data_IF_332047281950
#
_entry.id   IF_332047281950
#
_cell.length_a   1.000
_cell.length_b   1.000
_cell.length_c   1.000
_cell.angle_alpha   90.00
_cell.angle_beta   90.00
_cell.angle_gamma   90.00
#
_symmetry.space_group_name_H-M   'P 1'
#
loop_
_entity.id
_entity.type
_entity.pdbx_description
1 polymer ?
#
# COMPACT_ATOMS: atom_id res chain seq x y z
N UNK A 1 -74.36 -14.31 5.59
CA UNK A 1 -73.42 -13.52 5.35
C UNK A 1 -72.27 -13.85 5.99
N UNK A 2 -71.01 -14.69 5.68
CA UNK A 2 -70.06 -15.74 6.29
C UNK A 2 -68.93 -16.18 5.31
N UNK A 3 -68.55 -15.79 4.34
CA UNK A 3 -67.43 -16.31 3.79
C UNK A 3 -66.10 -15.68 3.09
N UNK A 4 -66.38 -14.45 2.98
CA UNK A 4 -65.80 -13.50 2.38
C UNK A 4 -64.82 -12.31 3.50
N UNK A 5 -65.24 -12.41 4.71
CA UNK A 5 -63.84 -12.17 5.86
C UNK A 5 -63.30 -12.96 6.20
N UNK A 6 -63.40 -14.14 6.29
CA UNK A 6 -62.08 -15.14 5.98
C UNK A 6 -61.24 -15.26 4.99
N UNK A 7 -61.58 -15.25 3.82
CA UNK A 7 -60.73 -14.95 3.09
C UNK A 7 -59.72 -14.46 2.84
N UNK A 8 -60.43 -12.87 3.04
CA UNK A 8 -59.19 -11.23 3.06
C UNK A 8 -58.85 -11.58 4.47
N UNK A 9 -59.05 -12.07 5.64
CA UNK A 9 -58.28 -12.43 6.73
C UNK A 9 -56.89 -12.82 6.28
N UNK A 10 -57.04 -14.25 5.40
CA UNK A 10 -56.00 -15.38 5.19
C UNK A 10 -55.36 -14.83 4.02
N UNK A 11 -55.91 -13.76 3.05
CA UNK A 11 -55.06 -13.35 1.90
C UNK A 11 -54.08 -12.15 2.47
N UNK A 12 -54.69 -11.25 3.65
CA UNK A 12 -53.80 -10.23 4.13
C UNK A 12 -52.35 -11.17 5.20
N UNK A 13 -52.66 -12.39 5.50
CA UNK A 13 -51.84 -13.01 6.47
C UNK A 13 -50.40 -13.57 5.65
N UNK A 14 -51.42 -14.32 4.73
CA UNK A 14 -50.80 -14.67 3.87
C UNK A 14 -49.56 -13.99 2.77
N UNK A 15 -50.06 -12.25 2.54
CA UNK A 15 -49.25 -11.44 1.95
C UNK A 15 -48.00 -11.34 3.08
N UNK A 16 -48.15 -10.55 4.33
CA UNK A 16 -47.80 -10.28 5.40
C UNK A 16 -46.73 -11.46 5.46
N UNK A 17 -47.04 -12.79 5.58
CA UNK A 17 -45.90 -13.70 5.78
C UNK A 17 -45.11 -14.09 4.78
N UNK A 18 -45.07 -13.88 3.46
CA UNK A 18 -44.67 -13.87 2.15
C UNK A 18 -43.78 -12.42 2.36
N UNK A 19 -44.08 -11.28 2.43
CA UNK A 19 -43.51 -10.02 2.83
C UNK A 19 -42.15 -10.18 4.17
N UNK A 20 -43.09 -10.98 5.43
CA UNK A 20 -41.84 -11.33 6.00
C UNK A 20 -40.81 -12.03 6.20
N UNK A 21 -41.06 -13.15 4.75
CA UNK A 21 -40.41 -14.49 4.55
C UNK A 21 -39.23 -13.97 3.56
N UNK A 22 -39.86 -12.88 2.51
CA UNK A 22 -39.01 -12.32 1.62
C UNK A 22 -37.77 -11.35 2.25
N UNK A 23 -38.13 -10.81 2.55
CA UNK A 23 -37.52 -9.22 3.88
C UNK A 23 -36.60 -10.26 5.02
N UNK A 24 -36.86 -11.28 4.67
CA UNK A 24 -35.78 -12.01 5.79
C UNK A 24 -34.92 -12.94 4.79
N UNK A 25 -35.09 -13.62 4.02
CA UNK A 25 -34.40 -13.70 2.68
C UNK A 25 -33.44 -13.01 1.76
N UNK A 26 -34.31 -11.84 2.10
CA UNK A 26 -33.38 -11.01 1.45
C UNK A 26 -32.37 -10.03 2.17
N UNK A 27 -32.36 -10.13 3.90
CA UNK A 27 -31.38 -10.00 4.52
C UNK A 27 -30.52 -11.35 4.81
N UNK A 28 -30.63 -12.33 5.12
CA UNK A 28 -29.64 -13.37 4.80
C UNK A 28 -28.71 -13.52 3.61
N UNK A 29 -29.47 -13.24 2.33
CA UNK A 29 -28.84 -12.89 1.25
C UNK A 29 -27.63 -11.63 1.02
N UNK A 30 -28.24 -11.01 1.80
CA UNK A 30 -26.99 -9.58 2.28
C UNK A 30 -26.48 -10.20 3.12
N UNK A 31 -26.54 -10.17 4.30
CA UNK A 31 -25.19 -10.90 5.27
C UNK A 31 -24.32 -11.89 4.41
N UNK A 32 -25.04 -12.43 3.54
CA UNK A 32 -23.85 -13.81 2.95
C UNK A 32 -22.83 -13.23 2.26
N UNK A 33 -23.23 -12.24 1.64
CA UNK A 33 -22.79 -11.36 0.36
C UNK A 33 -21.45 -10.09 1.04
N UNK A 34 -21.96 -9.62 2.27
CA UNK A 34 -21.22 -8.57 3.14
C UNK A 34 -19.59 -9.50 3.89
N UNK A 35 -20.27 -10.94 4.27
CA UNK A 35 -19.04 -11.60 4.57
C UNK A 35 -18.18 -12.43 3.62
N UNK A 36 -18.63 -12.44 2.44
CA UNK A 36 -18.02 -13.13 1.13
C UNK A 36 -17.05 -11.98 0.81
N UNK A 37 -17.50 -10.70 0.72
CA UNK A 37 -16.71 -9.31 0.45
C UNK A 37 -15.86 -9.07 1.24
N UNK A 38 -16.15 -9.80 2.88
CA UNK A 38 -15.28 -8.88 3.92
C UNK A 38 -13.66 -10.46 3.65
N UNK A 39 -14.36 -11.79 3.55
CA UNK A 39 -13.71 -12.44 3.08
C UNK A 39 -12.35 -12.21 1.57
N UNK A 40 -13.15 -11.80 0.57
CA UNK A 40 -12.25 -11.58 -0.37
C UNK A 40 -11.23 -10.60 0.01
N UNK A 41 -11.88 -9.21 0.74
CA UNK A 41 -11.16 -8.43 1.07
C UNK A 41 -9.27 -8.65 1.62
N UNK A 42 -9.88 -9.77 2.45
CA UNK A 42 -8.75 -10.59 3.99
C UNK A 42 -8.01 -11.03 2.63
N UNK A 43 -8.28 -11.98 1.79
CA UNK A 43 -7.70 -12.08 0.99
C UNK A 43 -6.69 -11.59 0.02
N UNK A 44 -7.35 -10.69 -0.31
CA UNK A 44 -6.61 -9.76 -1.57
C UNK A 44 -5.51 -8.53 -0.71
N UNK A 45 -5.75 -8.55 0.78
CA UNK A 45 -5.12 -8.16 1.71
C UNK A 45 -3.71 -8.96 1.67
N UNK A 46 -3.87 -10.13 2.20
CA UNK A 46 -2.92 -10.59 1.87
C UNK A 46 -1.94 -11.12 0.76
N UNK A 47 -2.49 -11.14 -0.29
CA UNK A 47 -2.37 -11.35 -1.87
C UNK A 47 -1.47 -10.22 -2.24
N UNK A 48 -1.68 -8.78 -1.83
CA UNK A 48 -1.12 -7.68 -1.92
C UNK A 48 0.27 -7.73 -1.06
N UNK A 49 -0.16 -8.19 -0.05
CA UNK A 49 1.51 -8.16 1.44
C UNK A 49 2.16 -9.30 0.75
N UNK A 50 1.99 -10.30 0.17
CA UNK A 50 3.04 -11.28 -0.72
C UNK A 50 3.47 -10.53 -1.70
N UNK A 51 2.75 -10.09 -2.79
CA UNK A 51 3.27 -9.12 -3.99
C UNK A 51 4.66 -8.69 -2.61
N UNK A 52 4.61 -7.36 -2.31
CA UNK A 52 5.24 -6.57 -1.68
C UNK A 52 6.46 -7.76 -1.08
N UNK A 53 6.43 -8.56 -0.31
CA UNK A 53 7.02 -9.40 0.34
C UNK A 53 8.29 -9.94 -0.76
N UNK A 54 7.65 -10.82 -1.88
CA UNK A 54 7.96 -11.25 -3.06
C UNK A 54 8.72 -10.11 -3.87
N UNK A 55 8.64 -8.97 -3.98
CA UNK A 55 9.18 -7.71 -4.98
C UNK A 55 10.26 -7.16 -4.07
N UNK A 56 10.28 -7.19 -2.74
CA UNK A 56 11.36 -6.70 -2.31
C UNK A 56 12.41 -7.62 -2.30
N UNK A 57 12.24 -8.71 -2.45
CA UNK A 57 13.09 -10.39 -2.02
C UNK A 57 13.60 -10.29 -3.94
N UNK A 58 12.67 -10.10 -4.80
CA UNK A 58 13.33 -10.10 -5.95
C UNK A 58 14.03 -9.57 -6.16
N UNK A 59 13.98 -7.92 -6.08
CA UNK A 59 14.94 -6.25 -6.37
C UNK A 59 16.19 -7.24 -5.43
N UNK A 60 16.34 -7.85 -4.44
CA UNK A 60 17.74 -7.79 -3.94
C UNK A 60 18.04 -9.04 -4.68
N UNK A 61 17.75 -10.21 -4.99
CA UNK A 61 18.29 -11.05 -5.68
C UNK A 61 18.85 -10.27 -7.12
N UNK A 62 18.31 -9.70 -7.83
CA UNK A 62 18.54 -8.90 -9.29
C UNK A 62 19.79 -8.07 -8.52
N UNK A 63 19.84 -7.33 -7.76
CA UNK A 63 21.15 -6.72 -7.22
C UNK A 63 22.45 -7.12 -6.75
N UNK A 64 21.96 -9.08 -6.50
CA UNK A 64 23.09 -9.78 -6.04
C UNK A 64 23.58 -10.89 -7.35
N UNK A 65 23.39 -10.46 -8.77
CA UNK A 65 23.12 -11.06 -10.04
C UNK A 65 23.17 -12.59 -9.90
N UNK A 66 22.01 -13.13 -9.03
CA UNK A 66 21.67 -14.29 -8.64
C UNK A 66 20.85 -14.80 -9.66
N UNK A 67 21.22 -16.26 -10.04
CA UNK A 67 20.44 -17.17 -11.22
C UNK A 67 18.87 -16.58 -10.97
N UNK A 68 18.10 -16.68 -11.92
CA UNK A 68 16.83 -16.54 -12.54
C UNK A 68 16.52 -17.49 -12.97
N UNK A 69 15.21 -17.88 -12.53
CA UNK A 69 14.33 -18.90 -13.34
C UNK A 69 12.89 -17.96 -13.12
N UNK A 70 12.00 -18.59 -13.60
CA UNK A 70 10.59 -18.03 -14.05
C UNK A 70 9.96 -18.60 -12.53
N UNK A 71 10.40 -19.49 -11.44
CA UNK A 71 10.18 -19.97 -10.62
C UNK A 71 10.99 -19.86 -9.35
N UNK A 72 11.68 -18.83 -9.63
CA UNK A 72 12.67 -18.63 -8.51
C UNK A 72 11.78 -18.36 -7.11
N UNK A 73 12.45 -18.28 -6.01
CA UNK A 73 11.48 -18.81 -4.88
C UNK A 73 10.69 -16.86 -4.74
N UNK A 74 11.67 -15.91 -5.05
CA UNK A 74 10.88 -14.44 -5.11
C UNK A 74 9.38 -14.29 -5.90
N UNK A 75 10.46 -15.02 -6.96
CA UNK A 75 8.88 -15.17 -8.23
C UNK A 75 8.14 -15.76 -7.51
N UNK A 76 7.74 -17.05 -6.98
CA UNK A 76 7.05 -17.94 -6.56
C UNK A 76 5.77 -17.27 -5.23
N UNK A 77 7.00 -16.70 -4.36
CA UNK A 77 6.23 -15.86 -3.43
C UNK A 77 5.46 -14.38 -4.33
N UNK A 78 5.96 -14.03 -5.12
CA UNK A 78 5.17 -12.67 -5.97
C UNK A 78 3.49 -12.96 -6.57
N UNK A 79 3.94 -14.65 -7.55
CA UNK A 79 3.11 -15.42 -8.25
C UNK A 79 1.87 -15.65 -7.23
N UNK A 80 2.46 -15.61 -6.28
CA UNK A 80 1.28 -16.60 -5.16
C UNK A 80 0.52 -15.39 -4.87
N UNK A 81 1.08 -14.34 -4.34
CA UNK A 81 0.36 -13.13 -4.26
C UNK A 81 -0.46 -12.76 -5.72
N UNK A 82 -0.22 -12.31 -6.99
CA UNK A 82 -0.80 -12.36 -7.53
C UNK A 82 -2.29 -13.42 -8.28
N UNK A 83 -2.30 -14.70 -7.63
CA UNK A 83 -2.59 -15.71 -7.85
C UNK A 83 -4.30 -15.68 -6.93
N UNK A 84 -3.53 -14.90 -5.55
CA UNK A 84 -4.50 -14.96 -4.60
C UNK A 84 -5.49 -13.34 -5.11
N UNK A 85 -4.77 -12.74 -5.47
CA UNK A 85 -5.46 -11.36 -6.08
C UNK A 85 -6.20 -11.49 -7.13
N UNK A 86 -5.85 -12.02 -8.49
CA UNK A 86 -6.67 -12.93 -9.50
C UNK A 86 -8.07 -13.58 -8.87
N UNK A 87 -7.63 -14.63 -8.36
CA UNK A 87 -9.23 -15.73 -7.36
C UNK A 87 -9.53 -14.02 -6.96
N UNK A 88 -9.48 -13.31 -6.16
CA UNK A 88 -10.44 -12.33 -5.60
C UNK A 88 -10.97 -11.63 -6.63
N UNK A 89 -10.32 -11.20 -7.42
CA UNK A 89 -10.76 -10.39 -8.45
C UNK A 89 -12.11 -11.17 -9.29
N UNK A 90 -11.94 -13.15 -9.58
CA UNK A 90 -12.85 -13.31 -10.15
C UNK A 90 -14.10 -13.91 -9.20
N UNK A 91 -13.67 -13.73 -8.03
CA UNK A 91 -14.87 -14.00 -6.76
C UNK A 91 -15.86 -12.54 -7.00
N UNK A 92 -15.31 -11.48 -6.86
CA UNK A 92 -15.79 -10.42 -6.91
C UNK A 92 -16.42 -10.02 -7.95
N UNK A 93 -15.82 -10.03 -9.09
CA UNK A 93 -16.56 -9.81 -10.41
C UNK A 93 -17.59 -10.78 -10.40
N UNK A 94 -17.62 -12.18 -10.21
CA UNK A 94 -18.83 -13.01 -9.65
C UNK A 94 -20.14 -12.58 -8.74
N UNK A 95 -19.82 -11.58 -7.89
CA UNK A 95 -20.27 -11.45 -6.90
C UNK A 95 -21.26 -10.16 -7.26
N UNK A 96 -20.86 -9.38 -8.26
CA UNK A 96 -21.03 -7.81 -8.68
C UNK A 96 -22.16 -8.61 -9.99
N UNK A 97 -22.01 -9.65 -10.34
CA UNK A 97 -23.09 -10.09 -11.48
C UNK A 97 -24.36 -10.45 -11.08
N UNK A 98 -23.63 -11.18 -9.89
CA UNK A 98 -25.16 -11.72 -9.20
C UNK A 98 -25.76 -10.74 -8.39
N UNK A 99 -25.22 -9.55 -7.45
CA UNK A 99 -25.56 -8.96 -7.07
C UNK A 99 -25.20 -7.30 -7.19
N UNK A 100 -25.96 -6.81 -8.27
CA UNK A 100 -26.65 -5.78 -8.90
C UNK A 100 -26.26 -4.31 -8.01
N UNK A 101 -26.80 -4.81 -6.48
CA UNK A 101 -26.90 -3.64 -5.44
C UNK A 101 -25.46 -3.60 -4.83
N UNK A 102 -24.72 -4.95 -4.17
CA UNK A 102 -23.31 -4.05 -4.12
C UNK A 102 -22.38 -3.56 -5.24
N UNK A 103 -22.88 -3.40 -6.30
CA UNK A 103 -22.49 -2.95 -7.33
C UNK A 103 -22.83 -1.74 -7.66
N UNK A 104 -23.46 -1.33 -6.91
CA UNK A 104 -24.14 0.59 -7.17
C UNK A 104 -23.50 0.86 -5.83
N UNK A 105 -23.28 0.74 -4.87
CA UNK A 105 -23.19 1.42 -3.36
C UNK A 105 -21.86 1.44 -2.76
N UNK A 106 -20.98 0.68 -2.74
CA UNK A 106 -19.43 1.42 -2.53
C UNK A 106 -18.23 0.45 -2.72
N UNK A 107 -18.70 -0.48 -3.18
CA UNK A 107 -17.53 -1.46 -3.63
C UNK A 107 -17.14 -1.43 -4.73
N UNK A 108 -17.77 -1.15 -5.71
CA UNK A 108 -17.78 -0.98 -7.54
C UNK A 108 -15.91 -0.84 -7.98
N UNK A 109 -15.73 0.36 -7.10
CA UNK A 109 -14.76 1.14 -7.26
C UNK A 109 -13.42 0.21 -7.01
N UNK A 110 -13.47 -0.01 -5.82
CA UNK A 110 -12.39 -1.35 -5.18
C UNK A 110 -12.93 -2.74 -6.15
N UNK A 111 -13.68 -3.13 -6.26
CA UNK A 111 -13.82 -4.48 -7.15
C UNK A 111 -13.33 -4.26 -8.81
N UNK A 112 -13.46 -3.38 -9.35
CA UNK A 112 -12.89 -3.40 -10.50
C UNK A 112 -11.61 -2.44 -10.30
N UNK A 113 -11.17 -2.18 -9.74
CA UNK A 113 -9.40 -2.30 -9.22
C UNK A 113 -8.46 -3.19 -9.08
N UNK A 114 -9.55 -4.25 -8.63
CA UNK A 114 -9.16 -5.72 -8.57
C UNK A 114 -9.19 -6.34 -10.04
N UNK A 115 -9.64 -6.04 -10.60
CA UNK A 115 -10.32 -6.88 -12.16
C UNK A 115 -9.03 -6.10 -12.63
N UNK A 116 -8.96 -4.95 -13.08
CA UNK A 116 -7.84 -4.14 -13.55
C UNK A 116 -6.33 -4.27 -13.09
N UNK A 117 -6.18 -4.23 -11.70
CA UNK A 117 -4.82 -4.32 -11.44
C UNK A 117 -4.22 -5.66 -11.81
N UNK A 118 -5.16 -6.72 -11.32
CA UNK A 118 -5.03 -8.75 -11.35
C UNK A 118 -4.37 -8.80 -12.90
N UNK A 119 -5.44 -7.90 -13.71
CA UNK A 119 -4.75 -8.17 -15.35
C UNK A 119 -3.57 -7.70 -15.93
N UNK A 120 -3.46 -6.81 -15.09
CA UNK A 120 -2.11 -5.99 -15.54
C UNK A 120 -1.01 -7.29 -15.05
N UNK A 121 -0.78 -7.41 -13.78
CA UNK A 121 -0.19 -8.15 -12.65
C UNK A 121 0.23 -9.35 -13.67
N UNK A 122 -0.88 -9.63 -13.95
CA UNK A 122 -1.04 -11.43 -14.70
C UNK A 122 -0.04 -11.45 -16.42
N UNK A 123 -0.44 -10.34 -17.09
CA UNK A 123 0.32 -9.92 -17.88
C UNK A 123 1.62 -10.00 -18.05
N UNK A 124 2.00 -9.08 -16.84
CA UNK A 124 3.40 -8.27 -16.47
C UNK A 124 3.98 -9.32 -16.35
N UNK A 125 3.92 -10.15 -15.38
CA UNK A 125 4.69 -11.66 -15.13
C UNK A 125 5.39 -12.15 -15.74
N UNK A 126 4.45 -12.46 -16.43
CA UNK A 126 5.29 -13.45 -17.98
C UNK A 126 5.97 -12.61 -19.15
N UNK A 127 5.31 -11.35 -19.14
CA UNK A 127 6.14 -10.62 -20.01
C UNK A 127 7.90 -9.93 -19.49
N UNK A 128 7.74 -10.27 -18.45
CA UNK A 128 8.87 -9.77 -17.04
C UNK A 128 10.01 -11.01 -17.62
N UNK A 129 9.51 -12.03 -17.35
CA UNK A 129 10.54 -13.35 -17.39
C UNK A 129 11.38 -13.52 -19.31
N UNK A 130 10.06 -13.10 -19.96
CA UNK A 130 10.53 -13.04 -21.46
C UNK A 130 11.23 -11.95 -21.97
N UNK A 131 11.72 -10.62 -21.13
CA UNK A 131 12.24 -9.30 -21.38
C UNK A 131 13.45 -9.66 -20.81
N UNK A 132 13.84 -10.28 -19.83
CA UNK A 132 15.39 -11.21 -19.68
C UNK A 132 15.61 -12.26 -19.91
N UNK A 133 14.97 -13.22 -20.50
CA UNK A 133 15.60 -13.86 -21.54
C UNK A 133 15.60 -13.03 -22.80
N UNK A 134 15.13 -12.04 -23.58
CA UNK A 134 15.87 -11.60 -24.82
C UNK A 134 16.61 -10.45 -24.36
N UNK A 135 16.61 -9.79 -22.93
CA UNK A 135 17.39 -8.70 -22.95
C UNK A 135 18.32 -8.61 -22.14
N UNK A 136 17.89 -9.96 -21.51
CA UNK A 136 19.30 -9.90 -19.80
C UNK A 136 17.92 -8.78 -18.69
N UNK A 137 19.38 -9.19 -17.45
CA UNK A 137 18.55 -8.61 -16.21
C UNK A 137 19.08 -7.27 -16.67
N UNK A 138 18.04 -6.70 -16.92
CA UNK A 138 17.70 -4.87 -17.40
C UNK A 138 17.50 -4.42 -16.13
N UNK A 139 17.99 -2.43 -16.35
CA UNK A 139 17.56 -1.81 -15.48
C UNK A 139 15.90 -1.88 -14.29
N UNK A 140 16.10 -1.43 -13.19
CA UNK A 140 14.50 -1.12 -12.76
C UNK A 140 13.39 -0.70 -13.85
N UNK A 141 13.51 0.26 -14.06
CA UNK A 141 12.49 1.13 -15.21
C UNK A 141 12.29 0.35 -16.35
N UNK A 142 11.88 -1.04 -17.00
CA UNK A 142 11.52 -1.70 -17.67
C UNK A 142 9.95 -1.62 -18.04
N UNK A 143 9.90 -1.94 -19.41
CA UNK A 143 8.23 -1.54 -19.39
C UNK A 143 7.44 -2.79 -18.51
N UNK A 144 7.70 -4.11 -19.27
CA UNK A 144 7.06 -5.37 -18.00
C UNK A 144 7.53 -4.85 -16.46
N UNK A 145 8.63 -4.51 -15.37
CA UNK A 145 8.62 -3.70 -14.70
C UNK A 145 7.34 -2.47 -13.85
N UNK A 146 7.43 -1.89 -14.87
CA UNK A 146 6.31 -0.66 -14.91
C UNK A 146 5.13 -1.01 -15.00
N UNK A 147 4.76 -2.04 -15.78
CA UNK A 147 3.34 -2.81 -15.88
C UNK A 147 2.99 -3.25 -14.72
N UNK A 148 4.03 -4.52 -14.13
CA UNK A 148 3.90 -4.76 -12.40
C UNK A 148 3.53 -3.95 -11.49
N UNK A 149 4.79 -3.42 -11.50
CA UNK A 149 4.17 -2.29 -9.72
C UNK A 149 3.15 -1.29 -9.98
N UNK A 150 2.34 -1.10 -11.35
CA UNK A 150 1.24 -0.24 -12.23
C UNK A 150 0.36 -1.23 -11.39
N UNK A 151 0.18 -2.84 -11.80
CA UNK A 151 -0.65 -3.48 -11.09
C UNK A 151 -0.78 -3.64 -9.87
N UNK A 152 0.38 -3.63 -9.14
CA UNK A 152 0.25 -3.57 -7.58
C UNK A 152 -0.10 -2.69 -7.09
N UNK A 153 0.09 -1.23 -7.75
CA UNK A 153 -0.49 -0.38 -6.66
C UNK A 153 -1.91 0.03 -6.92
N UNK A 154 -2.67 -0.62 -8.54
CA UNK A 154 -3.84 -0.04 -8.70
C UNK A 154 -4.68 -1.26 -7.78
N UNK A 155 -4.16 -2.51 -7.30
CA UNK A 155 -4.63 -3.54 -6.70
C UNK A 155 -4.85 -3.17 -4.51
N UNK A 156 -3.48 -2.76 -4.48
CA UNK A 156 -3.19 -2.12 -3.25
C UNK A 156 -4.29 -0.98 -3.11
N UNK A 157 -4.59 0.22 -4.04
CA UNK A 157 -5.60 1.33 -3.94
C UNK A 157 -6.83 0.42 -3.87
N UNK A 158 -7.61 -0.61 -4.33
CA UNK A 158 -8.34 -1.64 -4.17
C UNK A 158 -8.74 -1.86 -2.82
N UNK A 159 -7.68 -2.47 -2.40
CA UNK A 159 -7.37 -3.46 -1.16
C UNK A 159 -8.00 -2.22 -0.25
N UNK A 160 -7.53 -1.20 -0.05
CA UNK A 160 -7.49 0.11 1.11
C UNK A 160 -8.51 0.63 0.66
N UNK A 161 -9.32 1.24 -0.28
CA UNK A 161 -10.63 1.40 -0.85
C UNK A 161 -11.78 0.35 -0.08
N UNK A 162 -11.60 -1.00 -0.58
CA UNK A 162 -12.57 -2.29 0.03
C UNK A 162 -12.74 -2.29 1.42
N UNK A 163 -11.09 -1.96 2.24
CA UNK A 163 -11.19 -2.83 3.74
C UNK A 163 -12.26 -1.44 4.43
N UNK A 164 -11.36 -0.56 4.36
CA UNK A 164 -11.77 1.17 4.56
C UNK A 164 -13.67 1.49 4.60
N UNK A 165 -13.82 1.06 3.30
CA UNK A 165 -15.38 1.19 3.31
C UNK A 165 -16.37 -0.21 3.98
N UNK A 166 -15.84 -1.49 3.95
CA UNK A 166 -16.49 -2.60 4.47
C UNK A 166 -16.53 -2.24 6.17
N UNK A 167 -15.32 -1.55 6.71
CA UNK A 167 -15.95 -1.35 8.28
C UNK A 167 -17.18 -1.11 8.64
N UNK A 168 -17.87 -0.02 7.95
CA UNK A 168 -19.48 0.20 8.66
C UNK A 168 -20.45 -0.42 8.35
N UNK A 169 -20.11 -1.63 7.17
CA UNK A 169 -21.09 -2.37 7.15
C UNK A 169 -21.44 -3.93 7.65
N UNK A 170 -19.86 -3.88 8.52
CA UNK A 170 -20.06 -4.89 9.17
C UNK A 170 -20.06 -5.06 10.88
N UNK A 171 -21.06 -6.13 11.46
CA UNK A 171 -20.85 -6.48 13.02
C UNK A 171 -19.51 -5.78 13.96
N UNK A 172 -20.02 -5.06 15.05
CA UNK A 172 -18.45 -4.94 16.06
C UNK A 172 -17.64 -5.54 16.36
N UNK A 173 -18.24 -7.05 16.27
CA UNK A 173 -17.10 -8.16 16.51
C UNK A 173 -16.36 -8.07 15.31
N UNK A 174 -16.50 -8.51 14.30
CA UNK A 174 -15.70 -8.69 13.07
C UNK A 174 -14.75 -7.07 12.87
N UNK A 175 -15.47 -5.49 13.48
CA UNK A 175 -14.93 -4.54 13.20
C UNK A 175 -13.45 -4.62 13.55
N UNK A 176 -12.86 -5.26 14.87
CA UNK A 176 -11.76 -5.48 14.97
C UNK A 176 -10.92 -6.14 13.97
N UNK A 177 -11.45 -7.06 13.22
CA UNK A 177 -10.71 -8.43 12.19
C UNK A 177 -10.35 -7.08 11.09
N UNK A 178 -11.32 -6.06 10.21
CA UNK A 178 -11.36 -5.39 9.82
C UNK A 178 -10.00 -3.90 9.82
N UNK A 179 -10.21 -3.36 10.85
CA UNK A 179 -8.76 -2.71 11.56
C UNK A 179 -7.39 -3.52 11.63
N UNK A 180 -7.75 -4.56 12.34
CA UNK A 180 -6.08 -5.75 12.27
C UNK A 180 -5.84 -5.51 10.39
N UNK A 181 -6.62 -6.01 9.49
CA UNK A 181 -6.49 -5.96 8.17
C UNK A 181 -6.01 -4.91 7.62
N UNK A 182 -6.27 -3.74 7.79
CA UNK A 182 -6.12 -2.44 7.62
C UNK A 182 -4.41 -2.20 7.34
N UNK A 183 -3.84 -2.32 8.18
CA UNK A 183 -2.68 -2.38 8.70
C UNK A 183 -1.89 -2.79 7.24
N UNK A 184 -1.47 -4.61 7.34
CA UNK A 184 -0.87 -5.00 5.88
C UNK A 184 -1.80 -4.21 4.82
N UNK A 185 -2.86 -3.88 4.87
CA UNK A 185 -3.64 -3.23 3.16
C UNK A 185 -2.44 -2.00 3.14
N UNK A 186 -2.81 -1.48 4.40
CA UNK A 186 -1.96 0.11 3.82
C UNK A 186 -0.08 0.50 3.71
N UNK A 187 0.29 -1.23 4.04
CA UNK A 187 1.76 -1.34 3.88
C UNK A 187 1.74 -1.75 3.18
N UNK A 188 0.99 -2.30 1.83
CA UNK A 188 1.38 -3.07 0.80
C UNK A 188 1.12 -1.51 -0.27
N UNK A 189 0.26 -0.36 0.13
CA UNK A 189 0.05 0.69 -0.46
C UNK A 189 1.08 2.22 -0.69
N UNK A 190 1.35 1.93 0.56
CA UNK A 190 3.46 2.99 0.77
C UNK A 190 3.97 2.18 0.11
N UNK A 191 4.53 0.65 0.60
CA UNK A 191 5.34 -0.13 -0.24
C UNK A 191 5.21 0.03 -1.93
N UNK A 192 4.36 0.02 -2.28
CA UNK A 192 3.94 0.14 -3.97
C UNK A 192 4.27 1.61 -4.54
N UNK A 193 3.07 2.25 -4.02
CA UNK A 193 3.48 3.72 -4.01
C UNK A 193 5.34 4.25 -4.16
N UNK A 194 6.02 3.60 -2.99
CA UNK A 194 6.88 4.32 -2.95
C UNK A 194 8.02 3.90 -4.22
N UNK A 195 7.86 2.43 -4.34
CA UNK A 195 8.57 1.52 -5.04
C UNK A 195 7.96 2.08 -6.43
N UNK A 196 6.70 2.62 -7.02
CA UNK A 196 6.68 3.53 -8.09
C UNK A 196 7.45 4.83 -8.37
N UNK A 197 7.16 5.30 -7.36
CA UNK A 197 7.89 6.76 -7.33
C UNK A 197 9.46 6.03 -7.49
N UNK A 198 10.32 5.55 -6.65
CA UNK A 198 11.73 5.04 -7.33
C UNK A 198 12.17 4.31 -9.04
N UNK A 199 10.60 3.87 -9.45
CA UNK A 199 11.18 3.67 -10.41
C UNK A 199 11.62 4.69 -11.62
N UNK A 200 11.30 6.37 -11.19
CA UNK A 200 11.52 7.23 -11.29
C UNK A 200 12.95 8.08 -10.87
N UNK A 201 12.71 7.89 -9.47
CA UNK A 201 13.72 8.69 -8.48
C UNK A 201 14.71 7.50 -8.51
N UNK A 202 15.45 6.53 -9.08
CA UNK A 202 16.37 5.98 -8.40
C UNK A 202 17.77 6.08 -9.78
N UNK A 203 18.41 5.91 -9.93
CA UNK A 203 19.63 6.15 -10.92
C UNK A 203 19.76 4.60 -11.80
N UNK A 204 19.71 4.03 -10.88
CA UNK A 204 19.72 2.30 -11.31
C UNK A 204 18.96 1.80 -12.64
N UNK A 205 18.62 2.52 -13.50
CA UNK A 205 17.81 2.24 -14.47
C UNK A 205 18.28 1.58 -16.01
N UNK A 206 19.76 2.21 -15.43
CA UNK A 206 21.24 1.46 -16.87
C UNK A 206 20.97 0.02 -17.15
N UNK A 207 20.07 -0.21 -18.20
CA UNK A 207 20.30 -1.26 -19.27
C UNK A 207 20.85 -0.99 -19.83
N UNK A 208 21.66 -2.27 -20.15
CA UNK A 208 22.35 -2.01 -21.48
C UNK A 208 21.72 -1.70 -23.03
N UNK A 209 20.68 -2.22 -22.73
CA UNK A 209 19.68 -1.95 -24.07
C UNK A 209 18.95 -0.90 -24.38
N UNK A 210 18.33 -0.50 -22.92
CA UNK A 210 16.88 0.12 -22.58
C UNK A 210 17.73 1.62 -21.47
N UNK A 211 18.17 2.59 -22.05
CA UNK A 211 18.77 3.35 -20.52
C UNK A 211 17.02 4.65 -20.87
N UNK A 212 15.87 3.72 -20.18
CA UNK A 212 15.25 4.74 -19.27
C UNK A 212 15.56 5.76 -18.39
N UNK A 213 16.90 5.94 -18.20
CA UNK A 213 17.32 6.68 -16.67
C UNK A 213 16.94 8.24 -16.84
N UNK A 214 16.16 8.99 -15.75
CA UNK A 214 15.95 10.37 -16.08
C UNK A 214 17.30 11.39 -15.41
N UNK A 215 17.47 12.18 -15.98
CA UNK A 215 18.48 13.24 -15.84
C UNK A 215 18.48 13.14 -13.51
N UNK A 216 19.55 13.14 -13.69
CA UNK A 216 19.62 12.75 -11.76
C UNK A 216 19.14 14.01 -10.78
N UNK A 217 19.36 15.13 -11.48
CA UNK A 217 18.39 16.60 -10.74
C UNK A 217 16.98 16.12 -11.35
N UNK A 218 16.51 15.70 -12.15
CA UNK A 218 15.10 15.05 -12.50
C UNK A 218 14.59 14.39 -11.48
N UNK A 219 14.95 12.82 -11.43
CA UNK A 219 15.37 12.00 -10.19
C UNK A 219 14.93 12.66 -8.84
N UNK A 220 15.86 13.23 -8.89
CA UNK A 220 16.40 14.05 -7.04
C UNK A 220 14.95 14.68 -6.96
N UNK A 221 14.21 15.92 -8.14
CA UNK A 221 13.27 16.85 -7.84
C UNK A 221 11.40 15.64 -7.37
N UNK A 222 11.81 14.66 -8.28
CA UNK A 222 10.50 13.43 -8.18
C UNK A 222 10.83 12.88 -7.10
N UNK A 223 11.52 12.59 -6.35
CA UNK A 223 11.93 12.04 -5.27
C UNK A 223 11.52 12.98 -3.79
N UNK A 224 11.66 14.55 -3.60
CA UNK A 224 11.75 15.73 -3.25
C UNK A 224 9.87 15.81 -3.06
N UNK A 225 9.66 15.81 -3.71
CA UNK A 225 8.06 16.08 -4.10
C UNK A 225 7.39 15.09 -4.09
N UNK A 226 7.81 13.82 -4.66
CA UNK A 226 6.28 12.58 -4.50
C UNK A 226 6.21 12.08 -3.26
N UNK A 227 7.73 11.56 -2.48
CA UNK A 227 8.02 10.73 -1.89
C UNK A 227 7.42 10.99 -0.35
N UNK A 228 7.77 12.45 -0.36
CA UNK A 228 6.94 12.96 1.40
C UNK A 228 5.82 13.37 0.74
N UNK A 229 4.83 14.25 0.20
CA UNK A 229 3.77 14.10 -0.24
C UNK A 229 3.01 12.30 0.12
N UNK A 230 3.45 11.88 -0.14
CA UNK A 230 2.25 10.31 -0.41
C UNK A 230 2.24 9.60 0.90
N UNK A 231 3.98 9.62 1.23
CA UNK A 231 4.10 8.77 2.29
C UNK A 231 3.44 9.79 3.63
N UNK A 232 3.52 11.09 3.83
CA UNK A 232 2.62 11.80 5.03
C UNK A 232 0.90 11.46 4.68
N UNK A 233 0.77 11.22 2.94
CA UNK A 233 -0.82 10.94 3.06
C UNK A 233 -1.17 9.89 3.25
N UNK A 234 -0.62 8.80 2.90
CA UNK A 234 -0.93 7.82 3.34
C UNK A 234 -0.99 7.34 4.66
N UNK A 235 0.19 7.87 5.61
CA UNK A 235 0.35 7.49 7.01
C UNK A 235 -0.64 8.04 8.04
N UNK A 236 -1.23 9.76 7.53
CA UNK A 236 -1.96 10.07 8.23
C UNK A 236 -3.61 9.44 7.74
N UNK A 237 -3.96 9.16 6.27
CA UNK A 237 -4.94 8.36 6.36
C UNK A 237 -5.42 6.88 7.10
N UNK A 238 -3.81 6.89 7.10
CA UNK A 238 -3.75 5.18 7.94
C UNK A 238 -4.23 5.21 9.55
N UNK A 239 -3.43 6.24 9.80
CA UNK A 239 -3.85 6.61 11.35
C UNK A 239 -5.07 7.04 11.69
N UNK A 240 -5.53 8.22 11.10
CA UNK A 240 -6.97 8.46 10.94
C UNK A 240 -8.18 7.38 10.85
N UNK A 241 -8.10 6.25 9.77
CA UNK A 241 -8.84 5.62 9.65
C UNK A 241 -8.70 4.58 10.71
N UNK A 242 -7.69 3.79 10.92
CA UNK A 242 -7.66 2.56 12.17
C UNK A 242 -7.75 3.32 13.42
N UNK A 243 -7.67 4.48 13.70
CA UNK A 243 -7.74 5.44 15.08
C UNK A 243 -7.53 4.62 16.29
N UNK A 244 -5.57 4.50 16.26
CA UNK A 244 -4.89 3.89 17.20
C UNK A 244 -3.79 4.45 17.24
N UNK A 245 -3.28 4.56 18.16
CA UNK A 245 -1.67 5.20 18.16
C UNK A 245 -0.58 3.87 17.55
N UNK A 246 0.21 4.07 17.52
CA UNK A 246 1.39 3.30 16.55
C UNK A 246 1.15 3.01 14.80
N UNK A 247 -0.43 3.31 14.69
CA UNK A 247 -0.65 2.55 13.35
C UNK A 247 0.33 2.78 12.03
N UNK A 248 0.22 3.76 11.94
CA UNK A 248 1.50 4.56 11.07
C UNK A 248 3.30 3.94 11.18
N UNK A 249 3.41 3.98 12.47
CA UNK A 249 4.50 3.11 12.74
C UNK A 249 4.95 1.62 12.88
N UNK A 250 3.60 0.87 12.57
CA UNK A 250 3.65 -0.13 12.12
C UNK A 250 3.09 -0.88 10.87
N UNK A 251 3.25 0.13 9.90
CA UNK A 251 3.06 -0.09 8.56
C UNK A 251 4.33 0.13 8.55
N UNK A 252 5.58 1.19 8.70
CA UNK A 252 6.93 1.46 8.28
C UNK A 252 7.41 0.07 8.50
N UNK A 253 7.41 -0.09 10.06
CA UNK A 253 8.11 -1.69 10.84
C UNK A 253 7.72 -2.80 10.24
N UNK A 254 6.34 -2.82 9.49
CA UNK A 254 6.15 -4.15 8.42
C UNK A 254 7.06 -3.80 7.30
N UNK A 255 7.32 -2.91 6.39
CA UNK A 255 8.11 -2.81 5.29
C UNK A 255 9.69 -3.11 5.71
N UNK A 256 10.13 -2.47 6.96
CA UNK A 256 11.22 -2.77 7.13
C UNK A 256 11.64 -4.53 7.76
N UNK A 257 10.58 -5.51 8.26
CA UNK A 257 10.66 -6.12 8.43
C UNK A 257 11.19 -7.33 6.80
N UNK A 258 9.86 -7.08 6.14
CA UNK A 258 10.15 -7.11 4.96
C UNK A 258 11.49 -7.36 4.08
N UNK A 259 11.71 -6.03 4.30
CA UNK A 259 13.30 -5.54 3.16
C UNK A 259 14.02 -6.44 4.48
N UNK A 260 14.24 -6.63 5.93
CA UNK A 260 15.14 -7.40 6.20
C UNK A 260 15.12 -9.10 6.01
N UNK A 261 14.07 -9.68 6.13
CA UNK A 261 13.63 -11.25 5.20
C UNK A 261 14.51 -11.39 3.77
N UNK A 262 14.11 -9.89 2.71
CA UNK A 262 14.22 -9.85 1.76
C UNK A 262 15.94 -9.67 1.21
N UNK A 263 16.78 -9.15 2.08
CA UNK A 263 17.69 -9.46 2.31
C UNK A 263 18.66 -10.50 2.57
N UNK A 264 17.90 -10.67 4.15
CA UNK A 264 18.77 -11.84 4.67
C UNK A 264 19.08 -13.37 4.10
N UNK A 265 17.84 -13.71 2.78
CA UNK A 265 17.64 -14.63 2.35
C UNK A 265 18.63 -14.73 1.02
N UNK A 266 19.08 -13.54 0.63
CA UNK A 266 19.82 -13.55 -1.21
C UNK A 266 21.15 -13.20 -0.76
N UNK A 267 21.67 -12.21 0.55
CA UNK A 267 22.78 -12.36 0.42
C UNK A 267 23.54 -13.16 1.98
N UNK A 268 23.10 -14.34 2.52
CA UNK A 268 23.46 -14.45 3.75
C UNK A 268 23.92 -13.59 4.53
N UNK A 269 24.83 -14.27 5.08
CA UNK A 269 25.61 -13.25 5.73
C UNK A 269 26.50 -11.77 5.94
N UNK A 270 26.36 -11.35 4.55
CA UNK A 270 27.57 -9.77 4.43
C UNK A 270 26.71 -9.16 4.85
N UNK A 271 25.64 -9.00 4.80
CA UNK A 271 24.88 -7.72 5.08
C UNK A 271 23.84 -7.48 5.97
N UNK A 272 23.57 -9.17 6.55
CA UNK A 272 22.88 -9.19 7.92
C UNK A 272 23.35 -8.22 9.19
N UNK A 273 24.38 -8.25 9.74
CA UNK A 273 24.65 -6.75 10.74
C UNK A 273 24.05 -5.59 10.54
N UNK A 274 24.32 -4.93 9.41
CA UNK A 274 23.79 -3.74 9.38
C UNK A 274 22.11 -3.87 9.13
N UNK A 275 21.42 -4.19 8.73
CA UNK A 275 20.10 -4.47 8.01
C UNK A 275 19.19 -4.17 9.20
N UNK A 276 19.75 -4.40 10.09
CA UNK A 276 18.43 -4.07 11.77
C UNK A 276 18.63 -2.82 11.95
N UNK A 277 19.67 -2.30 11.57
CA UNK A 277 20.04 -0.83 12.16
C UNK A 277 19.46 0.15 11.08
N UNK A 278 19.49 -0.03 9.98
CA UNK A 278 18.72 0.83 8.98
C UNK A 278 17.25 0.69 8.79
N UNK A 279 16.79 -0.57 9.18
CA UNK A 279 15.29 -0.31 8.82
C UNK A 279 15.12 0.05 10.57
N UNK A 280 15.26 -0.25 11.77
CA UNK A 280 14.70 0.84 12.67
C UNK A 280 15.09 2.23 13.01
N UNK A 281 16.35 3.06 12.17
CA UNK A 281 16.40 4.14 12.35
C UNK A 281 15.24 4.67 11.42
N UNK A 282 14.49 3.70 9.96
CA UNK A 282 13.39 4.12 9.39
C UNK A 282 12.34 4.40 10.25
N UNK A 283 12.14 3.36 10.87
CA UNK A 283 10.35 3.68 12.28
C UNK A 283 10.86 5.35 12.64
N UNK A 284 12.03 5.77 13.47
CA UNK A 284 11.78 6.37 14.27
C UNK A 284 11.13 7.67 14.21
N UNK A 285 10.97 8.46 12.84
CA UNK A 285 10.21 9.60 12.43
C UNK A 285 8.80 9.13 12.43
N UNK A 286 8.89 7.88 11.87
CA UNK A 286 6.94 8.05 12.00
C UNK A 286 6.80 7.61 13.29
N UNK A 287 7.36 7.32 14.05
CA UNK A 287 6.79 6.91 15.87
C UNK A 287 6.28 8.68 16.36
N UNK A 288 7.61 9.17 16.12
CA UNK A 288 7.26 10.95 16.28
C UNK A 288 6.31 11.58 15.60
N UNK A 289 6.08 10.85 14.61
CA UNK A 289 4.77 11.76 13.92
C UNK A 289 3.43 10.97 14.76
N UNK A 290 3.40 10.02 14.70
CA UNK A 290 1.92 8.84 15.91
C UNK A 290 2.43 10.23 17.03
N UNK A 291 3.17 9.94 17.67
CA UNK A 291 3.01 10.72 19.18
C UNK A 291 2.37 11.92 19.14
N UNK A 292 2.81 12.71 18.40
CA UNK A 292 2.18 14.10 17.90
C UNK A 292 0.69 14.03 17.51
N UNK A 293 0.72 13.22 16.41
CA UNK A 293 -1.00 12.49 16.55
C UNK A 293 -2.05 12.40 17.13
N UNK A 294 -1.23 11.34 18.18
CA UNK A 294 -2.29 10.18 18.80
C UNK A 294 -1.80 10.92 20.32
N UNK A 295 -1.26 11.03 21.06
CA UNK A 295 -1.02 11.25 22.36
C UNK A 295 -1.90 12.50 22.74
N UNK A 296 -2.44 12.21 24.17
CA UNK A 296 -3.28 13.23 24.55
C UNK A 296 -2.62 13.86 25.97
N UNK A 297 -1.14 13.53 25.95
CA UNK A 297 -0.03 14.34 25.98
C UNK A 297 0.30 16.02 25.74
N UNK A 298 0.56 15.55 24.21
CA UNK A 298 1.03 16.72 23.74
C UNK A 298 -0.16 17.65 22.26
N UNK A 299 -1.33 16.83 22.30
CA UNK A 299 -2.60 17.30 21.50
C UNK A 299 -2.34 18.75 22.18
N UNK A 300 -2.65 18.97 23.46
CA UNK A 300 -3.38 19.91 24.55
C UNK A 300 -2.09 21.16 24.19
N UNK A 301 -0.83 20.73 24.21
CA UNK A 301 0.65 22.00 24.05
C UNK A 301 0.22 22.24 22.72
N UNK A 302 0.02 21.76 21.97
CA UNK A 302 0.13 22.61 20.24
C UNK A 302 -1.30 23.27 20.05
N UNK A 303 -1.37 24.27 20.31
CA UNK A 303 -2.19 25.12 20.33
C UNK A 303 -2.43 26.00 18.73
N UNK A 304 -1.04 26.26 18.19
CA UNK A 304 -1.06 27.11 16.78
C UNK A 304 -1.39 26.63 15.67
N UNK A 305 -1.05 24.94 15.68
CA UNK A 305 -1.38 24.60 14.35
C UNK A 305 -1.89 22.68 14.59
N UNK A 306 -2.37 22.33 13.37
CA UNK A 306 -3.37 21.04 14.01
C UNK A 306 -2.51 20.12 13.71
N UNK A 307 -2.28 18.61 14.84
CA UNK A 307 -1.27 17.81 15.23
C UNK A 307 -1.35 17.30 14.07
N UNK A 308 -1.98 17.12 12.84
CA UNK A 308 -2.28 16.56 11.35
C UNK A 308 -0.96 17.11 10.60
N UNK A 309 -1.31 18.48 10.36
CA UNK A 309 -0.02 19.18 9.68
C UNK A 309 1.07 19.29 10.56
N UNK A 310 1.56 19.18 12.33
CA UNK A 310 3.05 19.09 12.60
C UNK A 310 3.36 17.68 12.21
N UNK A 311 2.11 16.28 12.26
CA UNK A 311 2.83 15.39 11.88
C UNK A 311 3.52 14.95 10.95
N UNK A 312 2.72 15.72 9.84
CA UNK A 312 3.05 15.63 7.79
C UNK A 312 4.22 16.26 8.04
N UNK A 313 4.45 17.25 8.46
CA UNK A 313 5.61 18.04 8.48
C UNK A 313 7.02 17.33 8.67
N UNK A 314 6.54 16.99 9.59
CA UNK A 314 7.72 15.61 10.32
C UNK A 314 7.99 14.66 9.82
N UNK A 315 7.16 13.75 8.98
CA UNK A 315 6.92 12.69 8.33
C UNK A 315 7.77 13.08 6.52
N UNK A 316 7.41 14.33 6.41
CA UNK A 316 7.97 14.52 5.42
C UNK A 316 9.41 15.26 5.23
N UNK A 317 9.83 16.05 6.18
CA UNK A 317 10.89 16.26 6.57
C UNK A 317 12.25 15.59 6.89
N UNK A 318 11.45 14.32 7.27
CA UNK A 318 12.79 12.97 7.72
C UNK A 318 12.38 11.82 6.87
N UNK A 319 11.62 12.56 5.65
CA UNK A 319 11.36 11.39 4.29
C UNK A 319 12.54 10.64 4.02
N UNK A 320 13.54 11.37 4.16
CA UNK A 320 15.23 10.57 3.31
C UNK A 320 15.49 9.13 4.82
N UNK A 321 15.28 9.47 6.12
CA UNK A 321 15.79 8.86 6.86
C UNK A 321 15.03 7.20 6.64
N UNK A 322 13.30 7.48 6.49
CA UNK A 322 12.48 6.07 6.32
C UNK A 322 12.67 5.95 4.97
N UNK A 323 13.02 6.39 3.78
CA UNK A 323 13.78 5.85 2.71
C UNK A 323 14.72 5.25 2.42
N UNK A 324 15.94 5.37 3.34
CA UNK A 324 17.15 4.95 3.47
C UNK A 324 17.19 3.61 3.28
N UNK A 325 18.08 2.60 2.46
CA UNK A 325 19.13 3.22 2.09
C UNK A 325 19.05 3.62 0.12
N UNK A 326 18.15 3.62 -0.47
CA UNK A 326 18.01 3.78 -1.36
C UNK A 326 18.24 4.90 -2.23
N UNK A 327 17.66 6.27 -1.32
CA UNK A 327 18.14 7.97 -1.86
C UNK A 327 19.16 7.89 -1.64
N UNK A 328 19.96 7.68 -1.28
CA UNK A 328 21.46 7.50 -1.05
C UNK A 328 21.87 7.92 -2.59
N UNK A 329 22.02 6.68 -3.39
CA UNK A 329 21.83 6.91 -4.93
C UNK A 329 21.64 8.57 -5.36
N UNK A 330 20.56 8.08 -5.00
CA UNK A 330 19.31 9.52 -5.82
C UNK A 330 20.17 11.27 -5.15
N UNK A 331 20.92 11.27 -3.82
CA UNK A 331 20.98 12.62 -3.92
C UNK A 331 22.49 12.15 -4.37
N UNK A 332 23.26 11.38 -4.12
CA UNK A 332 24.46 11.19 -4.07
C UNK A 332 25.41 12.73 -5.67
N UNK A 333 24.89 12.05 -6.59
CA UNK A 333 24.97 12.65 -8.17
C UNK A 333 25.07 14.24 -7.85
N UNK A 334 23.52 14.62 -7.65
CA UNK A 334 23.62 16.27 -7.58
C UNK A 334 24.29 16.60 -6.31
N UNK A 335 24.60 16.05 -5.17
CA UNK A 335 25.15 16.23 -3.93
C UNK A 335 26.97 16.18 -3.93
N UNK A 336 27.24 15.72 -5.30
CA UNK A 336 28.91 15.48 -5.19
C UNK A 336 29.49 14.33 -4.17
N UNK A 337 28.01 13.69 -3.44
CA UNK A 337 28.63 12.73 -2.04
C UNK A 337 29.35 11.38 -3.02
N UNK A 338 30.46 11.13 -2.45
CA UNK A 338 31.32 9.55 -2.80
C UNK A 338 30.59 8.99 -2.59
N UNK A 339 30.24 7.85 -3.62
CA UNK A 339 29.15 6.31 -3.80
C UNK A 339 30.35 5.58 -3.62
N UNK A 340 30.94 5.78 -2.18
CA UNK A 340 31.51 4.34 -1.76
C UNK A 340 30.96 2.82 -1.84
N UNK A 341 32.16 1.99 -1.46
CA UNK A 341 31.38 0.62 -1.86
C UNK A 341 29.81 0.47 -1.13
N UNK A 342 29.56 -0.83 -1.28
CA UNK A 342 28.78 -1.43 -0.43
C UNK A 342 28.92 -1.83 1.14
N UNK A 343 30.24 -2.09 1.28
CA UNK A 343 31.00 -1.90 2.54
C UNK A 343 31.09 -0.80 3.51
N UNK A 344 30.68 0.28 2.89
CA UNK A 344 31.26 1.39 3.71
C UNK A 344 29.41 2.19 4.36
N UNK A 345 28.49 1.60 3.94
CA UNK A 345 27.08 1.97 3.52
C UNK A 345 27.17 2.50 5.17
N UNK A 346 27.23 2.66 6.18
CA UNK A 346 26.74 2.83 7.36
C UNK A 346 27.22 3.56 7.74
N UNK A 347 28.85 4.07 7.67
CA UNK A 347 29.42 5.85 7.75
C UNK A 347 29.08 6.51 6.46
N UNK A 348 28.92 5.84 5.18
CA UNK A 348 28.12 7.31 4.54
C UNK A 348 27.45 7.54 4.54
N UNK A 349 26.17 6.38 5.24
CA UNK A 349 24.87 7.31 5.63
C UNK A 349 25.13 8.41 7.23
N UNK A 350 26.09 8.27 7.98
CA UNK A 350 26.09 8.76 8.72
C UNK A 350 26.95 10.29 8.08
N UNK A 351 27.63 10.33 7.28
CA UNK A 351 28.34 10.76 6.47
C UNK A 351 27.29 11.64 5.83
N UNK A 352 26.58 11.44 5.10
CA UNK A 352 25.04 11.75 4.37
C UNK A 352 24.13 12.37 4.53
N UNK A 353 23.29 11.92 5.94
CA UNK A 353 22.83 12.72 6.55
C UNK A 353 22.70 14.31 6.41
N UNK A 354 23.57 15.07 7.67
CA UNK A 354 23.63 16.30 7.94
C UNK A 354 23.61 17.19 6.33
N UNK A 355 24.40 16.20 5.00
CA UNK A 355 24.09 17.19 3.51
C UNK A 355 22.45 17.23 3.29
N UNK A 356 22.67 15.93 3.10
CA UNK A 356 20.99 15.50 2.59
C UNK A 356 19.53 16.13 3.66
N UNK A 357 19.84 16.07 4.94
CA UNK A 357 18.61 16.87 5.34
C UNK A 357 18.69 18.11 5.35
N UNK A 358 19.79 18.97 5.25
CA UNK A 358 19.89 20.33 5.11
C UNK A 358 18.96 20.71 3.62
N UNK A 359 19.01 19.94 2.43
CA UNK A 359 18.30 20.28 1.39
C UNK A 359 17.29 19.43 1.77
N UNK A 360 16.71 18.41 2.21
CA UNK A 360 15.52 17.51 2.04
C UNK A 360 14.34 18.34 3.17
N UNK A 361 14.62 19.01 4.25
CA UNK A 361 14.55 19.12 5.45
C UNK A 361 13.38 20.23 5.46
N UNK A 362 13.54 21.05 4.42
CA UNK A 362 12.12 22.29 4.19
C UNK A 362 11.45 21.62 2.96
N UNK A 363 11.81 21.42 1.82
CA UNK A 363 10.94 21.29 0.71
C UNK A 363 10.31 20.07 1.26
N UNK A 364 10.68 18.67 1.97
CA UNK A 364 9.95 17.45 2.60
C UNK A 364 9.07 18.50 3.69
N UNK A 365 9.35 18.64 4.47
CA UNK A 365 8.18 19.28 5.32
C UNK A 365 7.38 20.18 4.48
N UNK A 366 6.98 21.29 3.81
CA UNK A 366 6.47 21.80 2.82
C UNK A 366 5.05 20.38 2.04
N UNK A 367 5.84 19.46 1.40
CA UNK A 367 5.09 18.20 0.83
C UNK A 367 4.59 17.76 1.74
N UNK A 368 5.57 17.16 2.74
CA UNK A 368 4.54 16.74 4.25
C UNK A 368 3.01 17.54 4.23
N UNK A 369 3.15 18.66 4.72
CA UNK A 369 2.10 19.41 4.99
C UNK A 369 1.13 18.85 3.97
N UNK A 370 1.45 19.66 2.82
CA UNK A 370 0.59 19.30 1.57
C UNK A 370 -0.46 17.94 1.49
N UNK A 371 0.69 16.55 1.90
CA UNK A 371 -0.12 15.42 1.94
C UNK A 371 -0.86 15.33 3.23
N UNK A 372 -0.56 16.28 4.33
CA UNK A 372 -1.31 15.71 5.33
C UNK A 372 -3.10 16.66 5.44
N UNK A 373 -3.05 17.58 4.49
CA UNK A 373 -4.41 18.53 3.93
C UNK A 373 -4.90 17.47 2.63
N UNK A 374 -4.37 17.11 2.06
CA UNK A 374 -5.19 16.23 1.26
C UNK A 374 -5.36 15.01 1.51
N UNK A 375 -4.82 13.95 2.81
CA UNK A 375 -5.33 13.13 3.80
C UNK A 375 -6.48 13.88 4.89
N UNK A 376 -6.88 15.01 5.22
CA UNK A 376 -7.47 15.25 5.57
C UNK A 376 -8.95 15.65 5.01
N UNK A 377 -8.55 15.81 3.63
CA UNK A 377 -9.80 16.03 2.49
C UNK A 377 -10.50 14.90 2.61
N UNK A 378 -9.52 13.39 2.15
CA UNK A 378 -9.78 12.19 1.74
C UNK A 378 -10.88 11.63 3.11
N UNK A 379 -10.19 12.31 4.29
CA UNK A 379 -11.27 11.08 5.16
C UNK A 379 -12.19 11.94 5.83
N UNK A 380 -12.21 13.38 5.30
CA UNK A 380 -13.58 14.48 5.60
C UNK A 380 -14.78 14.20 4.30
N UNK A 381 -14.60 13.60 3.23
CA UNK A 381 -15.41 13.41 2.59
C UNK A 381 -16.48 12.97 2.86
N UNK A 382 -17.64 13.43 2.51
CA UNK A 382 -19.19 13.35 3.45
C UNK A 382 -19.47 12.33 2.76
N UNK A 383 -20.06 11.15 3.61
CA UNK A 383 -20.03 9.88 3.74
C UNK A 383 -21.71 9.86 2.71
N UNK A 384 -22.34 11.01 2.39
CA UNK A 384 -23.60 11.81 2.38
C UNK A 384 -24.22 11.51 0.97
N UNK A 385 -23.19 11.02 -0.30
CA UNK A 385 -23.95 10.81 -1.34
C UNK A 385 -24.48 9.22 -1.35
N UNK A 386 -24.74 8.73 -0.02
CA UNK A 386 -25.24 7.30 -0.15
C UNK A 386 -26.97 7.16 0.11
N UNK A 387 -27.90 7.62 -0.32
CA UNK A 387 -29.07 7.56 -0.18
C UNK A 387 -29.47 6.87 -1.61
#
# INVERSE_FOLDING_TARGET
MTNWSVIFINCTFLNIYMKVMQNNSDRLLQSNAMNLSLTALVIATAGAFLQIGGTSWDVTSHLMLQPETFFTPSHTVLYTGVGLLTITAVLVGALLIKNKDLGTKSFSTSFKLFIIGSAISLIAGPSDFLWHETFGVDGLLSPPHLALITGMLINAVGVVIGITRIIVHVPPLKQKLVKITMIPAFTALWFTTTWYVYMFALPFSNGEHFQFNLDPNVSTIIALIALPLLSSMIFLTASKTIGRFGAASTIVALVAGLNIFANIIPTGNVLTPLLPWYSMISIIPVIVADLVLNSPIIKPKIRSLKPEIISGMIIGSLFYVFNYPMLTWTFSLPLNMPLESINNILPNFVNSIPTALAITLVPGAIMGMIGAIISFRIINVPRSSQH
#
